data_IF_264016116279
#
_entry.id   IF_264016116279
#
_cell.length_a   1.000
_cell.length_b   1.000
_cell.length_c   1.000
_cell.angle_alpha   90.00
_cell.angle_beta   90.00
_cell.angle_gamma   90.00
#
_symmetry.space_group_name_H-M   'P 1'
#
loop_
_entity.id
_entity.type
_entity.pdbx_description
1 polymer ?
#
# COMPACT_ATOMS: atom_id res chain seq x y z
N UNK A 1 10.50 7.92 38.22
CA UNK A 1 10.11 6.42 37.53
C UNK A 1 10.01 7.06 35.86
N UNK A 2 11.08 7.65 35.49
CA UNK A 2 10.65 8.49 33.67
C UNK A 2 12.34 8.50 33.65
N UNK A 3 13.36 8.07 33.61
CA UNK A 3 14.59 8.72 33.18
C UNK A 3 15.36 7.32 32.59
N UNK A 4 14.36 6.75 31.56
CA UNK A 4 15.66 5.48 31.62
C UNK A 4 15.67 4.94 29.80
N UNK A 5 14.71 5.72 29.18
CA UNK A 5 14.60 5.51 27.61
C UNK A 5 15.69 6.52 26.31
N UNK A 6 16.37 7.71 27.03
CA UNK A 6 17.08 8.44 26.90
C UNK A 6 18.32 7.53 26.10
N UNK A 7 19.24 6.96 27.43
CA UNK A 7 20.65 6.22 26.94
C UNK A 7 20.75 5.03 25.94
N UNK A 8 19.34 4.59 25.56
CA UNK A 8 19.50 3.23 24.45
C UNK A 8 19.47 3.46 23.32
N UNK A 9 19.99 4.78 21.92
CA UNK A 9 20.23 4.91 21.07
C UNK A 9 21.39 5.54 20.85
N UNK A 10 22.22 4.74 21.75
CA UNK A 10 23.96 5.00 21.15
C UNK A 10 24.88 3.86 21.19
N UNK A 11 24.94 2.60 20.49
CA UNK A 11 26.12 2.05 20.47
C UNK A 11 25.67 0.78 19.18
N UNK A 12 26.82 1.33 18.13
CA UNK A 12 27.04 0.44 17.14
C UNK A 12 27.18 -1.50 17.90
N UNK A 13 26.02 -1.85 17.23
CA UNK A 13 25.71 -2.81 17.42
C UNK A 13 25.83 -3.67 15.97
N UNK A 14 26.56 -4.83 14.97
CA UNK A 14 26.67 -5.25 13.78
C UNK A 14 25.42 -5.71 13.78
N UNK A 15 24.89 -5.13 12.54
CA UNK A 15 23.66 -5.07 12.22
C UNK A 15 23.59 -6.81 11.79
N UNK A 16 23.58 -7.76 12.18
CA UNK A 16 23.47 -9.16 11.62
C UNK A 16 22.31 -8.82 12.28
N UNK A 17 21.13 -8.78 10.85
CA UNK A 17 19.82 -8.81 10.95
C UNK A 17 19.32 -10.10 10.98
N UNK A 18 18.93 -11.14 11.09
CA UNK A 18 18.25 -12.55 10.21
C UNK A 18 18.55 -12.13 8.51
N UNK A 19 19.25 -12.88 8.24
CA UNK A 19 18.96 -12.53 6.75
C UNK A 19 18.00 -13.59 6.57
N UNK A 20 17.08 -12.96 6.01
CA UNK A 20 15.54 -13.51 5.10
C UNK A 20 16.20 -13.57 3.72
N UNK A 21 16.50 -14.64 3.03
CA UNK A 21 15.99 -14.66 1.77
C UNK A 21 14.87 -14.68 1.04
N UNK A 22 14.68 -13.63 0.19
CA UNK A 22 13.61 -13.63 -0.90
C UNK A 22 12.73 -13.22 -0.48
N UNK A 23 12.86 -11.73 0.81
CA UNK A 23 11.62 -10.96 0.74
C UNK A 23 11.62 -10.00 -0.42
N UNK A 24 13.21 -9.64 -0.29
CA UNK A 24 13.30 -8.43 -1.43
C UNK A 24 12.65 -8.50 -2.58
N UNK A 25 13.16 -10.23 -3.05
CA UNK A 25 12.56 -10.47 -4.63
C UNK A 25 11.38 -10.71 -4.73
N UNK A 26 10.46 -10.71 -3.70
CA UNK A 26 9.10 -11.72 -3.84
C UNK A 26 8.09 -9.40 -3.26
N UNK A 27 9.02 -9.19 -2.90
CA UNK A 27 7.84 -7.71 -2.48
C UNK A 27 7.88 -7.30 -4.04
N UNK A 28 6.61 -6.12 -4.27
CA UNK A 28 6.75 -5.36 -5.09
C UNK A 28 7.40 -4.32 -5.08
N UNK A 29 8.16 -3.36 -5.87
CA UNK A 29 8.63 -2.13 -6.05
C UNK A 29 7.95 -1.26 -6.31
N UNK A 30 8.17 0.14 -5.25
CA UNK A 30 7.11 0.67 -4.79
C UNK A 30 7.21 1.56 -6.83
N UNK A 31 6.34 1.81 -7.11
CA UNK A 31 5.92 2.44 -8.78
C UNK A 31 6.06 3.73 -8.20
N UNK A 32 6.06 4.55 -7.23
CA UNK A 32 6.37 5.91 -7.17
C UNK A 32 7.86 6.57 -5.99
N UNK A 33 7.73 6.32 -5.75
CA UNK A 33 8.54 6.57 -4.07
C UNK A 33 10.06 5.60 -4.73
N UNK A 34 10.94 6.83 -4.63
CA UNK A 34 12.16 6.55 -5.11
C UNK A 34 13.04 5.30 -4.19
N UNK A 35 13.96 5.19 -3.84
CA UNK A 35 14.80 4.11 -2.95
C UNK A 35 15.41 5.19 -1.71
N UNK A 36 14.84 5.99 -1.13
CA UNK A 36 15.18 6.86 -0.34
C UNK A 36 14.32 6.21 1.26
N UNK A 37 15.33 6.21 2.25
CA UNK A 37 14.80 6.75 3.64
C UNK A 37 13.72 8.01 3.85
N UNK A 38 13.04 8.09 5.00
CA UNK A 38 11.81 8.73 5.60
C UNK A 38 12.63 10.05 5.93
N UNK A 39 14.00 10.00 6.38
CA UNK A 39 14.73 11.25 6.11
C UNK A 39 15.32 12.02 5.28
N UNK A 40 15.53 11.49 4.41
CA UNK A 40 16.44 11.27 3.49
C UNK A 40 14.82 12.10 2.02
N UNK A 41 13.55 11.95 2.43
CA UNK A 41 12.39 11.92 1.71
C UNK A 41 11.85 13.26 2.51
N UNK A 42 12.38 13.26 3.85
CA UNK A 42 11.63 14.57 4.26
C UNK A 42 12.98 15.59 4.69
N UNK A 43 13.83 15.14 4.72
CA UNK A 43 15.19 16.67 4.76
C UNK A 43 14.85 17.82 3.25
N UNK A 44 14.45 17.48 2.05
CA UNK A 44 14.21 18.39 1.35
C UNK A 44 13.21 18.94 1.82
N UNK A 45 12.22 19.23 2.54
CA UNK A 45 11.39 20.01 2.82
C UNK A 45 10.07 19.72 2.06
N UNK A 46 10.18 18.69 0.81
CA UNK A 46 9.17 18.86 -0.06
C UNK A 46 9.67 19.77 -1.53
N UNK A 47 11.00 20.14 -0.95
CA UNK A 47 11.48 19.92 -2.69
C UNK A 47 12.17 18.24 -2.80
N UNK A 48 12.42 17.83 -4.40
CA UNK A 48 12.65 17.07 -4.97
C UNK A 48 14.31 16.61 -4.67
N UNK A 49 14.21 15.66 -3.93
CA UNK A 49 15.65 14.56 -3.80
C UNK A 49 16.53 15.37 -4.77
N UNK A 50 17.77 15.26 -4.23
CA UNK A 50 19.08 15.35 -5.31
C UNK A 50 19.06 14.28 -6.38
N UNK A 51 19.17 14.13 -7.44
CA UNK A 51 19.28 12.55 -7.99
C UNK A 51 20.35 11.95 -8.34
N UNK A 52 21.32 12.50 -7.84
CA UNK A 52 22.73 12.00 -7.26
C UNK A 52 22.36 11.06 -6.23
N UNK A 53 21.51 11.85 -5.62
CA UNK A 53 21.08 10.64 -4.24
C UNK A 53 20.31 9.29 -5.07
N UNK A 54 19.38 9.49 -5.15
CA UNK A 54 18.29 8.37 -5.92
C UNK A 54 19.17 7.49 -6.72
N UNK A 55 20.61 8.25 -7.80
CA UNK A 55 21.17 7.34 -8.71
C UNK A 55 22.18 6.22 -7.89
N UNK A 56 22.81 6.93 -6.62
CA UNK A 56 23.46 5.98 -5.90
C UNK A 56 22.91 4.77 -4.54
N UNK A 57 21.50 5.18 -4.88
CA UNK A 57 21.03 4.36 -3.89
C UNK A 57 20.25 3.33 -5.04
N UNK A 58 19.75 3.72 -5.86
CA UNK A 58 19.73 2.99 -7.23
C UNK A 58 20.79 1.86 -7.25
N UNK A 59 21.68 2.17 -7.60
CA UNK A 59 23.09 1.56 -8.11
C UNK A 59 23.11 0.37 -6.52
N UNK A 60 23.12 1.16 -5.05
CA UNK A 60 23.32 0.12 -4.32
C UNK A 60 22.05 -0.53 -3.72
N UNK A 61 20.65 -0.48 -4.37
CA UNK A 61 19.74 -1.38 -4.21
C UNK A 61 19.69 -2.79 -5.31
N UNK A 62 20.57 -2.21 -6.41
CA UNK A 62 20.43 -3.28 -7.46
C UNK A 62 21.67 -4.97 -7.17
N UNK A 63 20.84 -5.55 -6.15
CA UNK A 63 21.52 -6.69 -5.77
C UNK A 63 21.62 -7.07 -4.11
N UNK A 64 21.26 -5.85 -3.27
CA UNK A 64 21.18 -6.13 -2.23
C UNK A 64 19.88 -5.31 -1.42
N UNK A 65 19.45 -6.05 -0.37
CA UNK A 65 17.93 -5.84 0.36
C UNK A 65 18.19 -4.13 1.09
N UNK A 66 18.69 -3.72 0.46
CA UNK A 66 19.51 -2.56 2.15
C UNK A 66 19.02 -1.00 1.77
N UNK A 67 18.06 -0.82 0.73
CA UNK A 67 17.87 0.53 0.10
C UNK A 67 16.38 0.35 -0.33
N UNK A 68 15.62 -0.46 0.54
CA UNK A 68 13.88 -0.82 0.00
C UNK A 68 13.69 0.68 0.57
N UNK A 69 12.30 1.05 -0.71
CA UNK A 69 11.58 2.24 -0.58
C UNK A 69 11.33 2.43 1.09
N UNK A 70 10.72 3.36 1.79
CA UNK A 70 10.02 3.56 2.89
C UNK A 70 9.51 1.84 3.49
N UNK A 71 8.09 2.23 2.72
CA UNK A 71 7.10 0.96 2.17
C UNK A 71 7.56 -0.28 2.69
N UNK A 72 8.76 -0.72 1.54
CA UNK A 72 9.04 -2.57 1.34
C UNK A 72 10.39 -2.18 2.25
N UNK A 73 10.74 -1.32 3.09
CA UNK A 73 10.89 -1.62 4.30
C UNK A 73 10.39 -2.11 5.47
N UNK A 74 9.73 -1.61 5.47
CA UNK A 74 8.27 -1.84 6.83
C UNK A 74 7.98 -2.90 6.72
N UNK A 75 7.20 -3.66 5.29
CA UNK A 75 6.43 -4.99 5.00
C UNK A 75 7.50 -6.21 4.70
N UNK A 76 8.80 -6.16 4.72
CA UNK A 76 9.65 -6.67 4.85
C UNK A 76 10.11 -7.34 6.31
N UNK A 77 10.07 -6.61 7.02
CA UNK A 77 10.20 -6.82 8.44
C UNK A 77 9.32 -7.54 9.02
N UNK A 78 7.72 -6.82 8.54
CA UNK A 78 6.46 -7.70 9.02
C UNK A 78 6.20 -8.56 8.72
N UNK A 79 6.56 -9.21 7.49
CA UNK A 79 6.38 -10.53 6.56
C UNK A 79 7.85 -11.85 7.15
N UNK A 80 9.09 -11.03 7.70
CA UNK A 80 9.88 -11.77 8.28
C UNK A 80 9.26 -12.08 9.58
N UNK A 81 8.66 -11.11 10.54
CA UNK A 81 8.36 -11.68 11.63
C UNK A 81 7.23 -12.45 11.50
N UNK A 82 6.22 -12.19 10.59
CA UNK A 82 5.04 -13.14 10.40
C UNK A 82 5.70 -14.76 9.75
N UNK A 83 6.86 -14.90 9.18
CA UNK A 83 7.49 -16.25 9.52
C UNK A 83 7.94 -16.93 10.49
N UNK A 84 8.50 -16.00 10.95
CA UNK A 84 8.99 -16.37 12.27
C UNK A 84 8.07 -16.99 13.55
N UNK A 85 6.62 -16.01 13.24
CA UNK A 85 5.87 -16.65 14.44
C UNK A 85 5.04 -17.86 13.18
N UNK A 86 5.30 -18.17 12.59
CA UNK A 86 4.27 -19.86 11.38
C UNK A 86 3.98 -19.10 10.61
N UNK A 87 3.35 -18.20 10.57
CA UNK A 87 2.51 -17.23 9.94
C UNK A 87 2.37 -18.29 8.28
N UNK A 88 1.15 -18.80 7.86
CA UNK A 88 1.58 -19.12 6.53
C UNK A 88 0.94 -18.15 5.85
N UNK A 89 1.80 -17.79 4.64
CA UNK A 89 1.67 -16.76 3.67
C UNK A 89 1.24 -17.82 2.31
N UNK A 90 0.06 -17.36 1.93
CA UNK A 90 -0.35 -17.82 0.29
C UNK A 90 -0.12 -16.96 -0.82
N UNK A 91 0.13 -17.07 -1.30
CA UNK A 91 0.65 -15.73 -2.93
C UNK A 91 -0.13 -16.34 -4.54
N UNK A 92 -1.03 -15.56 -4.92
CA UNK A 92 -1.71 -16.04 -6.04
C UNK A 92 -3.13 -16.55 -5.28
N UNK A 93 -3.13 -16.26 -4.46
CA UNK A 93 -4.57 -17.16 -3.95
C UNK A 93 -5.88 -15.61 -3.77
N UNK A 94 -6.65 -15.42 -4.91
CA UNK A 94 -7.75 -14.50 -4.72
C UNK A 94 -8.89 -15.03 -4.57
N UNK A 95 -9.50 -14.41 -3.30
CA UNK A 95 -10.55 -14.39 -2.79
C UNK A 95 -11.69 -14.08 -3.90
N UNK A 96 -12.88 -14.87 -4.09
CA UNK A 96 -13.94 -14.60 -5.27
C UNK A 96 -14.84 -14.76 -4.44
N UNK A 97 -15.71 -15.30 -3.14
CA UNK A 97 -16.48 -15.27 -2.58
C UNK A 97 -16.40 -15.26 -0.94
N UNK A 98 -17.74 -14.66 -0.30
CA UNK A 98 -17.26 -14.80 0.99
C UNK A 98 -18.87 -15.06 1.74
N UNK A 99 -19.42 -15.77 2.50
CA UNK A 99 -20.42 -16.09 2.82
C UNK A 99 -20.43 -16.55 4.39
N UNK A 100 -21.71 -16.22 5.42
CA UNK A 100 -22.55 -17.18 6.35
C UNK A 100 -22.52 -18.55 6.16
N UNK A 101 -21.94 -18.90 7.23
CA UNK A 101 -22.14 -20.68 7.69
C UNK A 101 -22.99 -20.69 8.59
N UNK A 102 -23.48 -21.39 9.27
CA UNK A 102 -24.24 -22.08 10.56
C UNK A 102 -23.12 -22.02 11.63
N UNK A 103 -21.86 -22.07 11.50
CA UNK A 103 -20.34 -22.16 12.23
C UNK A 103 -19.75 -21.22 11.34
N UNK A 104 -20.08 -20.30 11.20
CA UNK A 104 -19.18 -19.14 10.64
C UNK A 104 -18.99 -18.46 9.54
N UNK A 105 -17.47 -18.66 8.71
CA UNK A 105 -17.68 -17.63 7.76
C UNK A 105 -17.26 -18.61 6.89
N UNK A 106 -17.13 -18.22 5.75
CA UNK A 106 -16.58 -19.13 4.28
C UNK A 106 -15.96 -17.97 3.23
N UNK A 107 -14.77 -18.54 3.31
CA UNK A 107 -13.98 -17.61 1.76
C UNK A 107 -13.84 -19.03 0.43
N UNK A 108 -13.99 -18.54 -0.99
CA UNK A 108 -13.67 -19.57 -1.70
C UNK A 108 -12.73 -18.63 -2.41
N UNK A 109 -11.83 -19.17 -3.06
CA UNK A 109 -10.36 -18.95 -3.41
C UNK A 109 -9.76 -19.88 -4.21
N UNK A 110 -9.94 -19.35 -5.49
CA UNK A 110 -9.85 -20.56 -6.67
C UNK A 110 -11.17 -21.54 -6.53
N UNK A 111 -10.27 -22.81 -6.64
CA UNK A 111 -11.11 -24.34 -6.16
C UNK A 111 -11.24 -24.55 -4.76
N UNK A 112 -10.70 -23.87 -4.10
CA UNK A 112 -10.58 -23.98 -2.56
C UNK A 112 -12.02 -23.48 -1.80
N UNK A 113 -11.72 -24.02 -0.77
CA UNK A 113 -12.97 -23.59 0.36
C UNK A 113 -12.19 -23.23 1.52
N UNK A 114 -11.97 -22.18 2.21
CA UNK A 114 -11.35 -21.76 3.66
C UNK A 114 -12.57 -21.56 4.61
N UNK A 115 -12.38 -22.31 5.91
CA UNK A 115 -13.59 -22.43 6.84
C UNK A 115 -13.19 -21.52 7.88
N UNK A 116 -13.65 -20.27 8.18
CA UNK A 116 -13.17 -19.84 9.75
C UNK A 116 -14.07 -18.98 10.65
N UNK A 117 -13.85 -19.14 11.46
CA UNK A 117 -14.59 -17.86 12.90
C UNK A 117 -15.03 -16.55 12.41
N UNK A 118 -13.65 -16.03 11.62
CA UNK A 118 -13.50 -14.65 11.50
C UNK A 118 -12.58 -14.57 10.38
N UNK A 119 -13.04 -13.73 9.30
CA UNK A 119 -11.86 -13.19 8.28
C UNK A 119 -11.43 -11.46 8.87
N UNK A 120 -10.11 -11.32 8.09
CA UNK A 120 -9.82 -9.96 8.10
C UNK A 120 -9.99 -9.42 6.81
N UNK A 121 -10.47 -8.49 5.99
CA UNK A 121 -10.09 -8.07 4.50
C UNK A 121 -9.35 -7.32 5.39
N UNK A 122 -8.15 -7.09 4.27
CA UNK A 122 -6.99 -6.53 3.80
C UNK A 122 -7.00 -5.81 2.93
N UNK A 123 -7.83 -5.58 1.65
CA UNK A 123 -7.43 -5.67 -0.20
C UNK A 123 -6.69 -4.56 -0.41
N UNK A 124 -7.12 -3.36 0.69
CA UNK A 124 -6.61 -1.55 -0.45
C UNK A 124 -7.79 -1.38 -0.77
N UNK A 125 -7.45 -0.23 -2.03
CA UNK A 125 -8.90 0.49 -1.79
C UNK A 125 -9.23 0.09 -3.60
N UNK A 126 -10.03 0.73 -4.53
CA UNK A 126 -10.75 0.78 -5.34
C UNK A 126 -10.56 1.35 -6.57
N UNK A 127 -9.47 2.30 -6.64
CA UNK A 127 -9.43 3.31 -7.73
C UNK A 127 -8.60 2.69 -8.85
N UNK A 128 -8.03 1.54 -8.76
CA UNK A 128 -8.10 0.61 -9.98
C UNK A 128 -9.39 -0.19 -10.39
N UNK A 129 -10.22 -0.63 -10.00
CA UNK A 129 -11.48 -0.46 -10.26
C UNK A 129 -12.16 0.31 -11.82
N UNK A 130 -12.56 -0.70 -13.00
CA UNK A 130 -13.14 0.19 -13.75
C UNK A 130 -14.84 0.85 -13.91
N UNK A 131 -15.25 0.50 -12.58
CA UNK A 131 -16.60 1.12 -12.24
C UNK A 131 -16.53 1.68 -10.88
N UNK A 132 -15.96 1.64 -10.05
CA UNK A 132 -16.17 1.85 -8.53
C UNK A 132 -15.92 3.74 -8.32
N UNK A 133 -14.58 3.65 -9.12
CA UNK A 133 -14.07 4.99 -9.44
C UNK A 133 -15.12 6.59 -9.59
N UNK A 134 -15.62 6.15 -11.40
CA UNK A 134 -17.21 6.62 -11.59
C UNK A 134 -18.15 6.50 -10.68
N UNK A 135 -18.44 5.52 -9.79
CA UNK A 135 -19.59 5.69 -8.89
C UNK A 135 -19.21 6.64 -7.89
N UNK A 136 -18.16 6.56 -7.42
CA UNK A 136 -18.09 6.93 -6.10
C UNK A 136 -17.74 8.32 -5.95
N UNK A 137 -15.97 8.61 -6.62
CA UNK A 137 -15.64 9.72 -7.22
C UNK A 137 -16.13 10.84 -7.58
N UNK A 138 -16.09 11.80 -7.01
CA UNK A 138 -16.40 13.16 -8.38
C UNK A 138 -15.91 13.31 -8.72
N UNK A 139 -14.47 12.59 -9.28
CA UNK A 139 -13.41 13.23 -10.61
C UNK A 139 -12.67 12.38 -10.67
N UNK A 140 -12.10 12.24 -11.86
CA UNK A 140 -11.07 11.23 -12.56
C UNK A 140 -10.13 11.26 -11.56
N UNK A 141 -9.73 10.09 -11.22
CA UNK A 141 -8.18 10.38 -10.57
C UNK A 141 -7.03 9.23 -10.86
N UNK A 142 -6.02 9.43 -11.40
CA UNK A 142 -4.86 8.51 -11.94
C UNK A 142 -4.34 7.51 -10.35
N UNK A 143 -4.57 6.46 -10.61
CA UNK A 143 -4.09 5.62 -9.71
C UNK A 143 -2.87 5.73 -9.49
N UNK A 144 -1.74 5.42 -8.21
CA UNK A 144 -0.31 5.66 -8.21
C UNK A 144 0.08 4.81 -7.59
N UNK A 145 -1.05 3.61 -6.92
CA UNK A 145 -1.32 2.57 -5.75
C UNK A 145 -1.07 1.28 -6.50
N UNK A 146 -1.03 0.04 -5.92
CA UNK A 146 -1.24 -0.89 -6.46
C UNK A 146 -1.99 -1.64 -7.51
N UNK A 147 -1.82 -2.09 -9.04
CA UNK A 147 -2.40 -2.91 -10.16
C UNK A 147 -3.54 -3.74 -8.74
N UNK A 148 -3.42 -4.24 -7.66
CA UNK A 148 -4.09 -5.35 -7.37
C UNK A 148 -5.13 -4.29 -6.77
N UNK A 149 -5.34 -3.02 -6.28
CA UNK A 149 -6.47 -2.37 -6.10
C UNK A 149 -7.41 -2.51 -6.68
N UNK A 150 -8.22 -3.00 -6.86
CA UNK A 150 -9.41 -3.08 -7.81
C UNK A 150 -10.76 -3.37 -7.11
N UNK A 151 -10.56 -3.16 -5.56
CA UNK A 151 -11.80 -2.89 -4.59
C UNK A 151 -12.83 -4.54 -4.32
N UNK A 152 -12.16 -5.32 -4.96
CA UNK A 152 -12.63 -7.25 -4.64
C UNK A 152 -13.51 -7.40 -3.77
N UNK A 153 -12.59 -7.36 -2.51
CA UNK A 153 -12.53 -6.94 -1.13
C UNK A 153 -13.30 -6.60 -0.70
N UNK A 154 -13.55 -5.16 -0.89
CA UNK A 154 -15.07 -4.26 -0.79
C UNK A 154 -15.84 -5.06 -1.11
N UNK A 155 -16.45 -5.22 -2.49
CA UNK A 155 -17.39 -6.06 -3.13
C UNK A 155 -17.58 -6.69 -2.41
N UNK A 156 -16.54 -7.97 -1.77
CA UNK A 156 -16.92 -9.01 -1.05
C UNK A 156 -17.98 -9.15 0.00
N UNK A 157 -16.94 -7.63 0.97
CA UNK A 157 -17.92 -7.37 2.15
C UNK A 157 -19.20 -6.93 1.68
N UNK A 158 -19.60 -5.62 0.59
CA UNK A 158 -20.99 -5.65 0.35
C UNK A 158 -21.70 -6.59 0.33
N UNK A 159 -21.35 -7.42 -0.69
CA UNK A 159 -21.82 -8.78 -0.81
C UNK A 159 -22.51 -10.00 0.16
N UNK A 160 -21.62 -9.67 1.68
CA UNK A 160 -21.68 -10.07 2.92
C UNK A 160 -22.42 -8.95 3.92
N UNK A 161 -22.71 -7.95 3.86
CA UNK A 161 -23.79 -7.53 3.89
C UNK A 161 -23.28 -6.05 5.00
N UNK A 162 -22.23 -6.01 4.56
CA UNK A 162 -21.11 -4.57 5.19
C UNK A 162 -21.66 -3.49 4.72
N UNK A 163 -21.49 -2.67 6.12
CA UNK A 163 -21.91 -1.02 5.83
C UNK A 163 -20.93 -0.04 4.85
N UNK A 164 -20.53 0.64 4.27
CA UNK A 164 -19.56 1.80 3.71
C UNK A 164 -19.79 3.15 4.36
N UNK A 165 -19.02 3.66 4.61
CA UNK A 165 -18.50 5.27 4.61
C UNK A 165 -17.47 5.77 4.18
N UNK A 166 -17.70 7.22 4.00
CA UNK A 166 -16.67 7.98 3.18
C UNK A 166 -15.90 7.65 1.73
N UNK A 167 -16.92 6.44 1.18
CA UNK A 167 -16.40 5.87 -0.29
C UNK A 167 -16.10 7.20 -0.71
N UNK A 168 -16.23 8.85 -1.03
CA UNK A 168 -15.95 9.82 -1.82
C UNK A 168 -14.56 10.11 -1.27
N UNK A 169 -13.78 10.19 0.06
CA UNK A 169 -12.74 10.37 0.36
C UNK A 169 -11.24 9.97 -0.61
N UNK A 170 -10.32 11.19 -1.13
CA UNK A 170 -9.32 10.79 -1.79
C UNK A 170 -8.33 11.07 -1.13
N UNK A 171 -7.06 10.38 -1.02
CA UNK A 171 -5.72 11.16 -0.44
C UNK A 171 -5.24 11.86 -1.63
N UNK A 172 -5.12 13.32 -2.14
CA UNK A 172 -4.44 14.01 -3.04
C UNK A 172 -3.36 14.47 -2.09
N UNK A 173 -2.16 13.98 -2.46
CA UNK A 173 -0.99 14.66 -2.31
C UNK A 173 -0.93 15.95 -1.99
N UNK A 174 -1.82 16.40 -3.58
CA UNK A 174 -2.15 17.54 -3.37
C UNK A 174 -3.14 18.88 -2.05
N UNK A 175 -3.69 17.87 -1.79
CA UNK A 175 -5.21 18.19 -1.03
C UNK A 175 -4.59 19.15 0.46
N UNK A 176 -3.32 18.82 0.97
CA UNK A 176 -2.95 19.76 2.20
C UNK A 176 -1.44 20.37 1.67
N UNK A 177 -1.49 20.45 0.84
CA UNK A 177 -0.15 22.18 0.19
C UNK A 177 -1.27 23.13 -0.43
N UNK A 178 -1.05 24.20 -0.56
CA UNK A 178 -1.03 25.47 -0.71
C UNK A 178 -0.77 25.84 -2.26
N UNK A 179 -0.34 24.29 -3.21
CA UNK A 179 0.06 24.40 -4.30
C UNK A 179 -1.56 24.25 -4.71
N UNK A 180 -1.78 25.73 -5.61
CA UNK A 180 -2.16 25.78 -6.82
C UNK A 180 -2.92 24.86 -7.75
N UNK A 181 -3.94 23.74 -7.59
CA UNK A 181 -3.83 22.90 -8.45
C UNK A 181 -4.80 23.59 -9.73
N UNK A 182 -4.24 24.23 -11.01
CA UNK A 182 -4.49 25.06 -12.11
C UNK A 182 -4.54 24.00 -12.87
N UNK A 183 -4.33 22.37 -13.02
CA UNK A 183 -4.80 21.87 -14.10
C UNK A 183 -6.40 21.16 -13.77
N UNK A 184 -6.98 20.90 -13.00
CA UNK A 184 -8.35 20.58 -12.77
C UNK A 184 -9.17 21.34 -13.76
N UNK A 185 -8.88 21.48 -14.70
CA UNK A 185 -9.43 22.64 -15.78
C UNK A 185 -10.92 21.68 -16.03
N UNK A 186 -11.98 22.94 -15.46
CA UNK A 186 -13.63 22.84 -16.07
C UNK A 186 -13.33 22.79 -17.31
N UNK A 187 -13.78 21.20 -17.42
CA UNK A 187 -13.79 20.46 -19.16
C UNK A 187 -15.49 20.96 -18.95
N UNK A 188 -16.58 21.59 -19.15
CA UNK A 188 -17.51 22.25 -19.13
C UNK A 188 -17.67 23.41 -20.19
N UNK A 189 -18.14 23.54 -21.10
CA UNK A 189 -19.24 24.29 -22.21
C UNK A 189 -19.03 23.71 -23.35
N UNK A 190 -19.72 23.29 -24.10
CA UNK A 190 -20.37 23.09 -25.58
C UNK A 190 -19.67 24.19 -26.69
N UNK A 191 -18.91 23.81 -27.36
CA UNK A 191 -19.04 24.62 -29.29
C UNK A 191 -20.17 24.12 -29.48
N UNK A 192 -21.48 24.95 -29.39
CA UNK A 192 -22.25 24.83 -30.80
C UNK A 192 -21.86 26.09 -31.58
N UNK A 193 -21.33 25.43 -32.81
CA UNK A 193 -21.30 26.25 -34.05
C UNK A 193 -22.45 26.05 -34.74
N UNK A 194 -23.42 26.94 -35.83
CA UNK A 194 -24.12 27.26 -36.19
C UNK A 194 -22.84 27.02 -37.90
#
# INVERSE_FOLDING_TARGET
>A
MARRWADAVSTTAPSTRPSFPGPADALRPSSYFPPLSMAEHDDPNGRAPAPELIAERKERSVGSSLVASLVASLVASLVASAFHRGVRIIAAARATGLSHVDEGLVIDVGSSRVHALSFVLATGGFERNPRLPDAFLAFPVTPISSPSNEGDGLELALVAGACVADMTAILCPCRGRRIACTTVGRADAKATSR
#
